data_IF_481080619468
#
_entry.id   IF_481080619468
#
_cell.length_a   1.000
_cell.length_b   1.000
_cell.length_c   1.000
_cell.angle_alpha   90.00
_cell.angle_beta   90.00
_cell.angle_gamma   90.00
#
_symmetry.space_group_name_H-M   'P 1'
#
loop_
_entity.id
_entity.type
_entity.pdbx_description
1 polymer ?
#
# COMPACT_ATOMS: atom_id res chain seq x y z
N UNK A 1 0.54 13.57 -6.75
CA UNK A 1 0.61 11.96 -6.68
C UNK A 1 2.37 11.48 -6.30
N UNK A 2 2.86 10.89 -4.84
CA UNK A 2 3.76 10.90 -4.77
C UNK A 2 4.63 9.95 -4.85
N UNK A 3 5.58 9.20 -4.83
CA UNK A 3 5.91 7.84 -4.67
C UNK A 3 6.96 8.28 -3.46
N UNK A 4 6.94 6.74 -3.28
CA UNK A 4 7.95 6.09 -1.83
C UNK A 4 8.70 4.53 -2.42
N UNK A 5 9.54 5.07 -2.05
CA UNK A 5 10.75 3.96 -2.41
C UNK A 5 11.44 3.22 -0.81
N UNK A 6 11.15 2.38 -0.45
CA UNK A 6 11.97 1.19 0.57
C UNK A 6 12.84 0.12 -0.43
N UNK A 7 13.88 -0.67 0.57
CA UNK A 7 14.35 -1.31 0.52
C UNK A 7 13.45 -2.92 0.06
N UNK A 8 12.63 -3.11 0.15
CA UNK A 8 11.08 -4.21 -0.24
C UNK A 8 10.36 -3.75 -1.71
N UNK A 9 10.35 -2.44 -1.81
CA UNK A 9 8.80 -2.20 -2.47
C UNK A 9 9.19 -0.67 -2.77
N UNK A 10 8.40 -0.18 -3.78
CA UNK A 10 8.03 0.90 -4.37
C UNK A 10 6.66 0.87 -4.03
N UNK A 11 5.90 2.02 -3.45
CA UNK A 11 4.33 2.68 -3.45
C UNK A 11 4.55 4.04 -4.26
N UNK A 12 3.42 3.99 -4.47
CA UNK A 12 2.91 4.91 -5.46
C UNK A 12 1.38 5.55 -5.37
N UNK A 13 1.54 6.35 -5.02
CA UNK A 13 -0.30 7.12 -4.80
C UNK A 13 -0.89 7.51 -6.13
N UNK A 14 -1.76 7.02 -5.99
CA UNK A 14 -2.93 6.73 -7.13
C UNK A 14 -4.42 7.33 -6.60
N UNK A 15 -5.44 8.11 -7.58
CA UNK A 15 -6.05 8.86 -7.30
C UNK A 15 -7.33 7.67 -6.99
N UNK A 16 -8.54 7.98 -6.23
CA UNK A 16 -8.98 6.57 -5.70
C UNK A 16 -11.01 7.29 -6.12
N UNK A 17 -11.27 7.96 -4.57
CA UNK A 17 -12.37 8.74 -4.84
C UNK A 17 -12.40 10.03 -4.46
N UNK A 18 -13.22 10.76 -4.62
CA UNK A 18 -13.06 12.09 -4.48
C UNK A 18 -11.59 12.49 -4.08
N UNK A 19 -11.70 13.02 -2.53
CA UNK A 19 -10.22 13.37 -2.15
C UNK A 19 -9.90 12.28 -1.58
N UNK A 20 -10.12 10.81 -1.77
CA UNK A 20 -9.21 10.08 -1.12
C UNK A 20 -8.62 9.02 -2.64
N UNK A 21 -7.11 9.36 -2.06
CA UNK A 21 -6.07 8.32 -2.93
C UNK A 21 -5.75 6.84 -1.99
N UNK A 22 -5.12 5.78 -3.34
CA UNK A 22 -4.90 4.62 -2.72
C UNK A 22 -3.46 4.32 -2.90
N UNK A 23 -3.09 3.41 -2.41
CA UNK A 23 -1.94 3.23 -2.57
C UNK A 23 -1.12 1.99 -2.89
N UNK A 24 -1.03 1.84 -4.15
CA UNK A 24 0.04 0.63 -5.11
C UNK A 24 1.07 0.06 -4.65
N UNK A 25 1.35 -0.93 -4.42
CA UNK A 25 2.63 -0.86 -4.04
C UNK A 25 3.06 -2.79 -4.68
N UNK A 26 4.27 -2.29 -5.68
CA UNK A 26 4.90 -2.83 -6.15
C UNK A 26 6.60 -3.30 -5.34
N UNK A 27 6.82 -4.45 -6.36
CA UNK A 27 7.96 -4.99 -5.83
C UNK A 27 9.17 -4.88 -6.49
N UNK A 28 10.40 -4.82 -6.50
CA UNK A 28 11.91 -3.98 -7.46
C UNK A 28 11.32 -4.79 -8.69
N UNK A 29 10.80 -5.81 -9.30
CA UNK A 29 10.70 -6.15 -10.72
C UNK A 29 9.59 -5.58 -11.23
N UNK A 30 8.98 -4.53 -10.22
CA UNK A 30 7.68 -4.34 -11.03
C UNK A 30 6.62 -4.53 -10.67
N UNK A 31 6.42 -5.69 -10.18
CA UNK A 31 4.92 -6.43 -10.38
C UNK A 31 4.38 -6.06 -9.01
N UNK A 32 3.05 -5.55 -9.35
CA UNK A 32 1.92 -4.81 -8.23
C UNK A 32 2.01 -6.53 -7.20
N UNK A 33 2.02 -5.87 -5.85
CA UNK A 33 1.46 -6.68 -4.95
C UNK A 33 0.11 -6.39 -4.61
N UNK A 34 -0.31 -5.52 -4.69
CA UNK A 34 -1.88 -5.16 -4.56
C UNK A 34 -2.02 -3.80 -4.44
N UNK A 35 -3.03 -3.21 -3.28
CA UNK A 35 -3.91 -1.93 -3.21
C UNK A 35 -4.12 -1.89 -1.84
N UNK A 36 -3.54 -0.36 -1.15
CA UNK A 36 -3.82 -0.19 0.19
C UNK A 36 -5.02 0.51 -0.50
N UNK A 37 -6.25 0.58 0.58
CA UNK A 37 -7.51 1.41 0.22
C UNK A 37 -7.62 1.99 1.57
N UNK A 38 -7.49 3.11 2.12
CA UNK A 38 -8.03 3.64 3.20
C UNK A 38 -9.09 4.24 3.48
N UNK A 39 -9.94 3.78 4.17
CA UNK A 39 -11.54 4.13 4.39
C UNK A 39 -11.69 5.74 4.47
N UNK A 40 -11.24 6.47 5.42
CA UNK A 40 -10.54 8.12 5.81
C UNK A 40 -9.16 8.96 5.07
N UNK A 41 -9.92 9.76 5.18
CA UNK A 41 -8.95 11.25 4.47
C UNK A 41 -7.80 11.20 5.93
N UNK A 42 -7.98 10.73 6.99
CA UNK A 42 -7.53 10.42 8.59
C UNK A 42 -6.35 9.79 8.16
N UNK A 43 -7.27 8.42 7.62
CA UNK A 43 -6.35 7.33 7.48
C UNK A 43 -5.09 7.55 6.17
N UNK A 44 -6.03 7.97 5.11
CA UNK A 44 -4.62 8.61 4.31
C UNK A 44 -3.72 8.97 4.82
N UNK A 45 -3.87 10.54 5.63
CA UNK A 45 -3.01 11.10 5.84
C UNK A 45 -1.81 10.21 6.82
N UNK A 46 -2.30 9.56 7.51
CA UNK A 46 -1.78 8.96 8.50
C UNK A 46 -0.68 8.07 7.61
N UNK A 47 -1.25 6.55 6.80
CA UNK A 47 -0.15 6.38 5.49
C UNK A 47 0.80 7.23 5.26
N UNK A 48 0.00 7.92 4.70
CA UNK A 48 1.14 9.46 3.82
C UNK A 48 2.42 9.36 4.77
N UNK A 49 1.74 10.36 6.20
CA UNK A 49 2.76 11.02 7.47
C UNK A 49 4.22 9.21 7.57
N UNK A 50 3.68 8.44 7.68
CA UNK A 50 4.31 6.72 8.18
C UNK A 50 5.57 6.63 6.89
N UNK A 51 5.20 6.72 5.81
CA UNK A 51 5.83 6.65 4.27
C UNK A 51 6.98 7.95 4.61
N UNK A 52 6.35 9.23 4.98
CA UNK A 52 7.16 9.82 4.26
C UNK A 52 8.57 9.40 5.86
N UNK A 53 8.21 8.89 6.87
CA UNK A 53 8.83 8.34 8.13
C UNK A 53 9.58 7.35 7.44
N UNK A 54 9.95 6.67 6.20
CA UNK A 54 10.44 5.46 5.96
C UNK A 54 9.62 4.47 6.16
N UNK A 55 8.19 4.23 6.68
CA UNK A 55 7.65 3.08 7.40
C UNK A 55 7.76 1.72 5.75
N UNK A 56 7.52 0.93 5.88
CA UNK A 56 7.34 -0.12 4.87
C UNK A 56 6.37 -0.95 5.00
N UNK A 57 5.15 -0.82 4.09
CA UNK A 57 3.73 -1.66 4.51
C UNK A 57 3.81 -3.18 4.59
N UNK A 58 5.32 -3.78 4.08
CA UNK A 58 5.50 -5.23 4.04
C UNK A 58 5.80 -5.54 5.34
N UNK A 59 6.84 -4.50 5.83
CA UNK A 59 7.35 -4.66 6.75
C UNK A 59 6.70 -4.65 8.16
N UNK A 60 5.94 -3.40 8.11
CA UNK A 60 4.84 -2.94 9.18
C UNK A 60 3.46 -3.92 9.14
N UNK A 61 3.27 -4.82 7.94
CA UNK A 61 2.25 -5.79 7.90
C UNK A 61 1.05 -5.18 7.83
N UNK A 62 1.10 -3.91 7.14
CA UNK A 62 -0.47 -2.81 6.74
C UNK A 62 -1.40 -4.11 5.87
N UNK A 63 -2.53 -3.85 6.00
CA UNK A 63 -3.76 -3.94 5.49
C UNK A 63 -4.00 -3.51 4.63
N UNK A 64 -4.88 -4.01 3.32
CA UNK A 64 -5.30 -3.21 2.42
C UNK A 64 -6.98 -2.79 2.54
N UNK A 65 -7.42 -2.80 3.44
CA UNK A 65 -8.66 -2.54 3.82
C UNK A 65 -9.89 -4.03 3.48
N UNK A 66 -8.95 -4.78 3.13
CA UNK A 66 -9.91 -6.27 2.92
C UNK A 66 -9.90 -7.41 4.28
N UNK A 67 -9.05 -6.82 4.80
CA UNK A 67 -8.53 -8.14 5.90
C UNK A 67 -7.18 -8.73 5.40
N UNK A 68 -6.97 -8.32 4.42
CA UNK A 68 -5.34 -8.84 4.03
C UNK A 68 -4.50 -8.33 4.00
N UNK A 69 -2.95 -9.08 4.62
CA UNK A 69 -2.14 -8.72 5.20
C UNK A 69 -0.62 -8.33 4.40
N UNK A 70 -0.05 -7.53 3.98
CA UNK A 70 0.95 -6.88 3.23
C UNK A 70 2.05 -8.25 3.10
N UNK A 71 2.62 -8.71 2.26
CA UNK A 71 3.79 -9.14 2.22
C UNK A 71 4.48 -9.74 0.65
N UNK A 72 5.81 -10.26 0.98
CA UNK A 72 6.65 -10.00 -0.39
C UNK A 72 6.15 -10.48 -1.49
N UNK A 73 5.04 -11.53 -1.24
CA UNK A 73 4.30 -12.22 -2.58
C UNK A 73 3.19 -11.99 -2.81
N UNK A 74 2.74 -10.26 -2.57
CA UNK A 74 1.09 -10.33 -2.21
C UNK A 74 0.25 -9.91 -1.51
N UNK A 75 -0.90 -9.70 -1.18
CA UNK A 75 -1.75 -8.94 -0.96
C UNK A 75 -2.55 -10.55 -0.34
N UNK A 76 -2.17 -11.63 -0.34
CA UNK A 76 -3.16 -13.24 -0.31
C UNK A 76 -4.42 -13.24 -0.73
N UNK A 77 -4.62 -12.14 -2.02
CA UNK A 77 -5.84 -11.77 -3.13
C UNK A 77 -6.02 -13.38 -3.79
N UNK A 78 -5.12 -14.45 -3.80
CA UNK A 78 -5.05 -15.77 -4.19
C UNK A 78 -5.67 -16.53 -2.86
N UNK A 79 -6.75 -17.42 -2.51
CA UNK A 79 -7.01 -18.19 -2.24
C UNK A 79 -8.72 -18.36 -2.33
N UNK A 80 -8.64 -18.43 -3.80
CA UNK A 80 -10.08 -18.81 -4.21
C UNK A 80 -9.64 -20.18 -4.75
N UNK A 81 -9.76 -21.36 -4.21
CA UNK A 81 -9.87 -22.56 -4.75
C UNK A 81 -11.34 -22.76 -4.77
#
# INVERSE_FOLDING_TARGET
MNTWKTNLVTIEEVAFDYDLHAFEVYNHAGAKLGTINPATVEEMNFLIADLDKGSCPVSEKWEDGNGNTCNANGWGEHSGN
#
